data_IF_372450690862
#
_entry.id   IF_372450690862
#
_cell.length_a   1.000
_cell.length_b   1.000
_cell.length_c   1.000
_cell.angle_alpha   90.00
_cell.angle_beta   90.00
_cell.angle_gamma   90.00
#
_symmetry.space_group_name_H-M   'P 1'
#
loop_
_entity.id
_entity.type
_entity.pdbx_description
1 polymer ?
#
# COMPACT_ATOMS: atom_id res chain seq x y z
N UNK A 1 52.54 -0.86 -12.40
CA UNK A 1 52.42 -2.04 -11.63
C UNK A 1 51.09 -0.85 -10.17
N UNK A 2 50.19 -1.06 -10.47
CA UNK A 2 48.98 -2.25 -9.49
C UNK A 2 48.57 -2.06 -8.21
N UNK A 3 47.93 -1.57 -8.07
CA UNK A 3 46.61 -1.24 -6.24
C UNK A 3 47.15 -0.26 -5.58
N UNK A 4 46.43 0.58 -5.11
CA UNK A 4 45.19 -0.09 -4.01
C UNK A 4 44.17 0.55 -4.30
N UNK A 5 42.89 0.18 -4.53
CA UNK A 5 41.61 0.73 -3.83
C UNK A 5 41.10 0.81 -2.33
N UNK A 6 41.55 2.38 -2.38
CA UNK A 6 40.61 3.43 -0.52
C UNK A 6 39.22 2.41 -0.39
N UNK A 7 38.89 1.09 -0.65
CA UNK A 7 37.87 0.71 0.06
C UNK A 7 37.56 0.87 1.78
N UNK A 8 37.02 1.53 2.04
CA UNK A 8 36.60 1.82 3.80
C UNK A 8 36.19 3.19 3.88
N UNK A 9 35.27 3.57 3.75
CA UNK A 9 34.21 3.70 4.25
C UNK A 9 32.88 3.96 4.10
N UNK A 10 32.03 3.50 4.85
CA UNK A 10 30.50 3.75 5.29
C UNK A 10 29.59 2.40 4.46
N UNK A 11 29.82 1.33 5.01
CA UNK A 11 28.82 -0.10 5.10
C UNK A 11 28.23 -0.11 6.21
N UNK A 12 28.14 0.47 7.49
CA UNK A 12 27.27 0.44 8.62
C UNK A 12 26.66 1.76 8.60
N UNK A 13 25.58 1.94 7.70
CA UNK A 13 24.50 2.89 7.57
C UNK A 13 23.17 2.48 6.76
N UNK A 14 23.65 0.60 6.34
CA UNK A 14 22.37 0.76 5.43
C UNK A 14 21.45 0.15 6.07
N UNK A 15 21.30 0.24 7.10
CA UNK A 15 19.67 -0.85 7.83
C UNK A 15 18.21 0.34 8.50
N UNK A 16 18.80 1.47 8.58
CA UNK A 16 17.91 2.25 8.82
C UNK A 16 17.20 3.28 7.48
N UNK A 17 17.65 2.94 6.28
CA UNK A 17 17.14 3.38 4.98
C UNK A 17 16.19 2.54 4.20
N UNK A 18 15.61 1.06 4.95
CA UNK A 18 14.62 0.37 4.29
C UNK A 18 13.09 1.46 3.80
N UNK A 19 13.25 1.92 5.06
CA UNK A 19 12.02 2.92 4.79
C UNK A 19 11.76 3.78 3.87
N UNK A 20 12.42 4.53 3.77
CA UNK A 20 13.22 5.98 2.82
C UNK A 20 12.75 5.38 1.27
N UNK A 21 12.69 4.28 1.19
CA UNK A 21 12.49 4.36 -0.44
C UNK A 21 10.86 3.57 -0.25
N UNK A 22 10.12 2.89 0.47
CA UNK A 22 8.86 2.49 0.64
C UNK A 22 8.19 3.79 1.21
N UNK A 23 8.40 4.37 1.92
CA UNK A 23 7.27 5.33 3.06
C UNK A 23 7.06 4.37 4.21
N UNK A 24 6.49 5.00 5.14
CA UNK A 24 5.72 4.75 6.44
C UNK A 24 4.45 4.14 5.80
N UNK A 25 4.13 3.36 6.80
CA UNK A 25 2.75 3.21 6.89
C UNK A 25 1.57 4.20 6.86
N UNK A 26 1.83 4.94 7.71
CA UNK A 26 1.26 6.47 8.24
C UNK A 26 1.42 7.47 6.96
N UNK A 27 2.25 7.55 6.23
CA UNK A 27 2.69 8.49 5.43
C UNK A 27 1.40 7.60 3.50
N UNK A 28 1.61 6.60 3.90
CA UNK A 28 0.65 5.98 2.80
C UNK A 28 -1.00 5.82 3.03
N UNK A 29 -1.03 5.58 4.46
CA UNK A 29 -2.44 5.91 4.83
C UNK A 29 -2.63 7.42 4.77
N UNK A 30 -2.06 8.78 4.70
CA UNK A 30 -2.08 10.07 4.14
C UNK A 30 -2.05 9.82 2.65
N UNK A 31 -1.09 9.56 2.22
CA UNK A 31 -1.62 9.68 0.58
C UNK A 31 -3.28 8.96 -0.07
N UNK A 32 -3.38 8.05 0.39
CA UNK A 32 -4.73 7.30 0.41
C UNK A 32 -5.92 7.91 0.57
N UNK A 33 -5.92 8.27 1.69
CA UNK A 33 -7.16 9.67 2.44
C UNK A 33 -7.29 10.76 1.38
N UNK A 34 -5.68 11.06 1.49
CA UNK A 34 -6.20 12.51 0.20
C UNK A 34 -6.74 11.90 -1.01
N UNK A 35 -6.41 11.07 -1.58
CA UNK A 35 -6.73 10.44 -2.55
C UNK A 35 -8.25 10.14 -2.98
N UNK A 36 -9.17 9.44 -1.59
CA UNK A 36 -10.24 9.09 -1.63
C UNK A 36 -11.26 10.73 -1.20
N UNK A 37 -10.18 11.56 -0.49
CA UNK A 37 -11.17 12.92 -0.18
C UNK A 37 -11.51 13.07 -1.10
N UNK A 38 -10.30 14.01 -1.88
CA UNK A 38 -10.57 14.05 -3.68
C UNK A 38 -11.52 13.63 -5.00
N UNK A 39 -12.35 12.35 -4.05
CA UNK A 39 -12.26 11.46 -5.44
C UNK A 39 -13.61 11.57 -4.47
N UNK A 40 -14.45 11.48 -3.54
CA UNK A 40 -15.32 11.21 -2.63
C UNK A 40 -16.48 12.31 -1.92
N UNK A 41 -14.93 13.37 -2.07
CA UNK A 41 -15.32 14.59 -1.14
C UNK A 41 -15.76 14.05 0.63
N UNK A 42 -14.72 13.53 1.00
CA UNK A 42 -15.39 12.85 2.10
C UNK A 42 -15.39 14.39 3.72
N UNK A 43 -15.81 14.33 4.16
CA UNK A 43 -15.83 14.61 5.55
C UNK A 43 -15.04 14.23 6.24
N UNK A 44 -14.49 15.58 7.52
CA UNK A 44 -13.42 15.34 8.04
C UNK A 44 -13.99 14.09 9.02
N UNK A 45 -14.88 14.04 9.73
CA UNK A 45 -15.53 12.37 10.32
C UNK A 45 -15.23 10.94 9.34
N UNK A 46 -15.64 11.36 8.19
CA UNK A 46 -15.37 10.28 7.59
C UNK A 46 -13.66 10.03 7.23
N UNK A 47 -12.84 11.25 7.18
CA UNK A 47 -11.32 11.17 6.69
C UNK A 47 -10.73 10.52 7.95
N UNK A 48 -11.16 11.10 9.11
CA UNK A 48 -10.47 10.44 10.51
C UNK A 48 -10.66 8.82 10.58
N UNK A 49 -12.06 8.50 10.06
CA UNK A 49 -12.16 6.98 10.30
C UNK A 49 -11.98 6.19 9.07
N UNK A 50 -11.90 6.41 7.68
CA UNK A 50 -10.91 6.10 7.13
C UNK A 50 -10.05 6.24 6.70
N UNK A 51 -9.13 6.72 7.72
CA UNK A 51 -7.24 7.00 7.80
C UNK A 51 -7.29 5.75 8.67
N UNK A 52 -8.13 5.72 9.72
CA UNK A 52 -7.64 4.31 10.38
C UNK A 52 -7.96 2.99 10.08
N UNK A 53 -8.85 2.92 9.28
CA UNK A 53 -9.31 1.75 8.81
C UNK A 53 -7.76 1.21 7.22
N UNK A 54 -7.38 2.49 6.96
CA UNK A 54 -6.59 2.62 5.90
C UNK A 54 -4.75 1.97 6.78
N UNK A 55 -4.59 2.61 7.44
CA UNK A 55 -3.36 2.58 8.60
C UNK A 55 -2.95 1.50 8.81
N UNK A 56 -4.67 0.95 9.50
CA UNK A 56 -4.59 -0.55 9.90
C UNK A 56 -4.18 -1.77 8.55
N UNK A 57 -4.59 -1.39 7.85
CA UNK A 57 -4.35 -2.02 6.41
C UNK A 57 -2.71 -1.91 6.41
N UNK A 58 -2.54 -1.07 5.95
CA UNK A 58 -0.85 -0.73 5.40
C UNK A 58 -0.12 -1.05 6.61
N UNK A 59 -0.68 -1.12 7.87
CA UNK A 59 0.53 -1.87 9.18
C UNK A 59 0.61 -3.61 8.83
N UNK A 60 -0.86 -4.02 8.66
CA UNK A 60 -0.64 -5.47 8.47
C UNK A 60 0.12 -5.89 6.57
N UNK A 61 -0.32 -4.76 5.84
CA UNK A 61 0.39 -5.58 5.14
C UNK A 61 2.38 -5.07 5.51
N UNK A 62 2.54 -4.29 5.80
CA UNK A 62 4.04 -4.35 6.06
C UNK A 62 4.24 -5.45 7.00
N UNK A 63 4.00 -5.64 8.03
CA UNK A 63 3.92 -6.99 8.58
C UNK A 63 4.09 -8.32 7.53
N UNK A 64 3.17 -8.49 6.59
CA UNK A 64 2.80 -9.55 5.88
C UNK A 64 3.90 -9.61 5.07
N UNK A 65 4.71 -8.52 4.71
CA UNK A 65 5.87 -8.57 3.70
C UNK A 65 7.18 -8.38 4.03
N UNK A 66 7.13 -8.41 5.38
CA UNK A 66 8.08 -8.64 6.29
C UNK A 66 8.47 -9.88 6.79
N UNK A 67 7.55 -10.49 6.53
CA UNK A 67 7.17 -12.13 7.28
C UNK A 67 8.06 -12.97 5.87
N UNK A 68 9.38 -13.40 6.62
CA UNK A 68 10.02 -14.10 5.61
C UNK A 68 9.76 -15.61 5.47
N UNK A 69 8.72 -16.22 6.61
CA UNK A 69 8.08 -17.77 6.81
C UNK A 69 6.99 -17.67 6.34
N UNK A 70 6.48 -16.80 4.85
CA UNK A 70 5.14 -16.84 4.49
C UNK A 70 5.76 -16.99 2.64
N UNK A 71 4.57 -17.89 2.25
CA UNK A 71 5.29 -17.90 0.50
C UNK A 71 4.69 -16.50 0.24
N UNK A 72 4.97 -16.11 -1.15
CA UNK A 72 4.43 -14.70 -1.59
C UNK A 72 2.96 -15.00 -2.30
N UNK A 73 2.59 -16.24 -2.48
CA UNK A 73 1.21 -16.70 -2.99
C UNK A 73 0.58 -16.52 -1.86
N UNK A 74 0.82 -17.09 -0.29
CA UNK A 74 -0.08 -16.48 1.25
C UNK A 74 -0.31 -15.00 1.13
N UNK A 75 1.25 -14.94 1.05
CA UNK A 75 1.13 -13.35 1.48
C UNK A 75 0.19 -12.19 0.69
N UNK A 76 0.01 -12.60 -0.93
CA UNK A 76 -0.62 -12.09 -1.91
C UNK A 76 -2.24 -12.35 -1.37
N UNK A 77 -2.30 -13.52 -1.56
CA UNK A 77 -4.20 -14.11 -0.61
C UNK A 77 -4.28 -12.85 0.79
N UNK A 78 -3.71 -13.11 1.71
CA UNK A 78 -3.66 -12.48 2.85
C UNK A 78 -3.78 -10.38 2.65
N UNK A 79 -3.34 -10.21 1.46
CA UNK A 79 -3.13 -8.86 1.05
C UNK A 79 -4.85 -8.78 0.58
N UNK A 80 -4.97 -9.63 -0.21
CA UNK A 80 -6.47 -9.34 -0.71
C UNK A 80 -7.23 -9.42 -0.03
N UNK A 81 -7.32 -10.20 0.90
CA UNK A 81 -8.23 -10.01 1.61
C UNK A 81 -8.24 -9.20 3.18
N UNK A 82 -7.09 -8.69 2.95
CA UNK A 82 -7.18 -7.34 3.77
C UNK A 82 -7.47 -5.84 2.91
N UNK A 83 -7.53 -5.97 2.12
CA UNK A 83 -7.96 -4.80 0.90
C UNK A 83 -9.28 -5.16 1.01
N UNK A 84 -9.95 -6.22 0.63
CA UNK A 84 -11.52 -6.24 0.69
C UNK A 84 -12.18 -5.88 1.41
N UNK A 85 -11.63 -6.75 2.93
CA UNK A 85 -12.22 -6.22 4.57
C UNK A 85 -12.55 -4.33 4.30
N UNK A 86 -10.88 -3.69 4.04
CA UNK A 86 -10.80 -2.42 4.58
C UNK A 86 -11.47 -1.89 3.24
N UNK A 87 -11.90 -1.89 1.91
CA UNK A 87 -12.71 -1.31 1.32
C UNK A 87 -14.44 -1.69 1.83
N UNK A 88 -14.59 -2.97 2.29
CA UNK A 88 -15.82 -3.03 3.08
C UNK A 88 -15.78 -2.37 3.79
N UNK A 89 -15.46 -1.79 5.28
CA UNK A 89 -15.47 -0.78 6.19
C UNK A 89 -15.82 0.70 5.78
N UNK A 90 -14.93 0.66 4.52
CA UNK A 90 -14.86 2.01 3.64
C UNK A 90 -16.42 2.49 3.45
N UNK A 91 -16.93 1.34 2.59
CA UNK A 91 -18.12 1.29 2.20
C UNK A 91 -19.19 1.82 2.66
N UNK A 92 -19.13 1.41 4.24
CA UNK A 92 -20.61 1.18 5.55
C UNK A 92 -20.17 2.87 5.80
N UNK A 93 -18.94 3.93 5.54
CA UNK A 93 -18.60 4.89 6.67
C UNK A 93 -19.35 6.02 4.87
N UNK A 94 -19.40 5.51 4.07
CA UNK A 94 -19.47 6.42 2.52
C UNK A 94 -21.08 6.47 2.11
N UNK A 95 -22.07 7.65 2.21
CA UNK A 95 -23.03 8.22 2.36
C UNK A 95 -23.92 7.09 0.56
N UNK A 96 -24.64 7.29 0.22
CA UNK A 96 -25.52 6.82 -0.47
C UNK A 96 -24.74 7.31 -2.34
N UNK A 97 -24.73 8.89 -2.19
CA UNK A 97 -23.86 9.63 -3.28
C UNK A 97 -22.53 9.14 -3.32
N UNK A 98 -21.89 9.04 -2.28
CA UNK A 98 -20.64 8.52 -2.22
C UNK A 98 -20.35 7.19 -2.80
N UNK A 99 -21.01 6.33 -2.33
CA UNK A 99 -20.93 4.63 -2.54
C UNK A 99 -20.28 4.34 -4.56
N UNK A 100 -21.27 5.04 -5.15
CA UNK A 100 -21.16 4.87 -6.81
C UNK A 100 -19.07 5.15 -7.04
N UNK A 101 -19.26 6.23 -6.81
CA UNK A 101 -17.52 6.44 -6.86
C UNK A 101 -16.65 5.94 -6.37
N UNK A 102 -16.67 5.63 -5.06
CA UNK A 102 -16.08 4.56 -4.88
C UNK A 102 -15.91 3.31 -5.57
N UNK A 103 -17.03 2.79 -5.75
CA UNK A 103 -16.71 1.20 -6.80
C UNK A 103 -16.04 2.03 -7.77
N UNK A 104 -16.13 2.64 -8.45
CA UNK A 104 -15.34 3.11 -9.43
C UNK A 104 -13.93 3.52 -9.00
N UNK A 105 -13.26 3.85 -8.33
CA UNK A 105 -11.98 4.24 -7.52
C UNK A 105 -11.28 2.82 -7.29
N UNK A 106 -12.43 1.40 -6.91
CA UNK A 106 -11.99 -0.02 -6.64
C UNK A 106 -11.60 -0.62 -7.85
N UNK A 107 -12.42 -0.31 -9.16
CA UNK A 107 -12.42 -1.11 -10.37
C UNK A 107 -10.97 -0.51 -11.17
N UNK A 108 -10.73 0.73 -11.13
CA UNK A 108 -9.84 1.57 -11.16
C UNK A 108 -8.63 1.02 -10.71
N UNK A 109 -8.30 0.68 -9.39
CA UNK A 109 -7.19 0.63 -8.72
C UNK A 109 -7.08 -1.40 -9.00
N UNK A 110 -7.95 -2.03 -9.17
CA UNK A 110 -7.74 -3.27 -9.38
C UNK A 110 -7.85 -3.48 -10.74
N UNK A 111 -7.85 -3.02 -12.13
CA UNK A 111 -7.42 -2.87 -13.54
C UNK A 111 -6.14 -2.29 -13.36
N UNK A 112 -5.72 -1.46 -12.59
CA UNK A 112 -4.19 -1.23 -12.69
C UNK A 112 -3.60 -2.17 -12.00
N UNK A 113 -3.94 -2.91 -11.15
CA UNK A 113 -2.94 -3.64 -10.28
C UNK A 113 -3.10 -5.20 -11.41
N UNK A 114 -4.12 -5.57 -12.16
CA UNK A 114 -3.86 -6.25 -13.33
C UNK A 114 -2.91 -5.99 -14.23
N UNK A 115 -3.01 -4.86 -14.92
CA UNK A 115 -2.29 -4.36 -15.77
C UNK A 115 -0.39 -4.62 -15.41
N UNK A 116 -0.43 -4.54 -14.15
CA UNK A 116 1.02 -4.43 -13.41
C UNK A 116 1.60 -5.93 -13.66
N UNK A 117 0.54 -6.69 -13.02
CA UNK A 117 1.12 -8.16 -13.38
C UNK A 117 1.19 -8.72 -14.39
N UNK A 118 0.45 -8.06 -15.57
CA UNK A 118 0.49 -8.90 -17.13
C UNK A 118 1.67 -8.57 -17.47
N UNK A 119 2.14 -6.83 -17.18
CA UNK A 119 3.47 -6.34 -17.76
C UNK A 119 4.60 -7.39 -16.86
N UNK A 120 4.60 -7.91 -15.84
CA UNK A 120 5.78 -8.61 -15.21
C UNK A 120 5.67 -9.73 -15.83
N UNK A 121 5.37 -10.58 -16.41
CA UNK A 121 5.23 -11.91 -17.51
C UNK A 121 6.45 -11.34 -18.38
N UNK A 122 7.43 -12.39 -17.57
CA UNK A 122 9.18 -12.80 -18.42
C UNK A 122 8.01 -13.15 -20.61
N UNK A 123 9.03 -12.17 -21.33
CA UNK A 123 8.62 -12.71 -22.98
C UNK A 123 9.26 -14.22 -22.99
N UNK A 124 8.61 -15.34 -23.05
CA UNK A 124 9.47 -16.28 -23.16
C UNK A 124 9.44 -16.62 -24.68
#
# INVERSE_FOLDING_TARGET
MKKLILTGLSFLFAITLTFAQQGTPEEKATEVVTTLTEKLTLTEEQQASVYNIVLEKKTAKYALKADTTLSEDVINEQISTLTSTADAKISELLTEEQKPEFVKYIEERNAKKAEKTSSMQPVQ
#
